data_IF_422044699704
#
_entry.id   IF_422044699704
#
_cell.length_a   1.000
_cell.length_b   1.000
_cell.length_c   1.000
_cell.angle_alpha   90.00
_cell.angle_beta   90.00
_cell.angle_gamma   90.00
#
_symmetry.space_group_name_H-M   'P 1'
#
loop_
_entity.id
_entity.type
_entity.pdbx_description
1 polymer ?
#
# COMPACT_ATOMS: atom_id res chain seq x y z
N UNK A 1 1.33 24.38 11.65
CA UNK A 1 -0.31 24.19 11.74
C UNK A 1 -0.70 24.42 12.70
N UNK A 2 -1.95 25.06 13.13
CA UNK A 2 -3.05 25.34 13.76
C UNK A 2 -3.76 24.52 14.91
N UNK A 3 -3.19 25.15 16.11
CA UNK A 3 -3.69 24.26 17.22
C UNK A 3 -5.35 23.93 16.54
N UNK A 4 -5.58 22.32 16.80
CA UNK A 4 -6.63 22.21 16.91
C UNK A 4 -8.17 21.89 17.47
N UNK A 5 -7.69 22.73 18.95
CA UNK A 5 -8.75 23.38 19.77
C UNK A 5 -8.64 24.53 20.09
N UNK A 6 -7.57 25.09 19.37
CA UNK A 6 -7.51 26.60 19.50
C UNK A 6 -6.86 27.36 18.19
N UNK A 7 -7.83 27.31 16.93
CA UNK A 7 -7.58 27.53 16.23
C UNK A 7 -6.92 29.00 15.51
N UNK A 8 -6.64 29.92 16.54
CA UNK A 8 -5.60 31.20 16.38
C UNK A 8 -4.17 30.92 16.61
N UNK A 9 -3.68 29.59 17.49
CA UNK A 9 -2.65 29.23 17.89
C UNK A 9 -2.16 28.28 17.63
N UNK A 10 -0.15 28.87 17.33
CA UNK A 10 0.07 27.67 16.41
C UNK A 10 0.55 26.06 17.34
N UNK A 11 0.89 24.86 16.51
CA UNK A 11 1.14 23.88 17.41
C UNK A 11 1.86 24.17 17.61
N UNK A 12 2.65 24.41 19.04
CA UNK A 12 4.23 24.38 19.34
C UNK A 12 4.98 22.70 20.00
N UNK A 13 3.95 21.85 19.64
CA UNK A 13 4.64 20.21 20.07
C UNK A 13 3.43 19.30 20.07
N UNK A 14 3.66 18.00 20.27
CA UNK A 14 3.04 17.16 20.65
C UNK A 14 2.86 16.79 22.05
N UNK A 15 1.77 16.10 22.83
CA UNK A 15 1.68 15.03 23.64
C UNK A 15 2.89 13.94 23.61
N UNK A 16 3.63 12.98 24.20
CA UNK A 16 4.00 11.73 24.05
C UNK A 16 3.13 11.00 24.53
N UNK A 17 2.00 10.89 24.97
CA UNK A 17 1.41 9.89 25.65
C UNK A 17 -0.02 9.44 24.31
N UNK A 18 0.02 10.39 23.96
CA UNK A 18 -1.11 10.35 23.15
C UNK A 18 -0.93 10.98 21.50
N UNK A 19 0.07 12.02 21.02
CA UNK A 19 0.10 12.55 19.83
C UNK A 19 -0.36 13.19 19.59
N UNK A 20 -1.59 13.92 20.51
CA UNK A 20 -1.91 15.05 20.15
C UNK A 20 -1.26 16.41 19.98
N UNK A 21 -1.02 17.31 18.76
CA UNK A 21 -0.74 18.45 18.83
C UNK A 21 -1.49 19.21 19.37
N UNK A 22 -0.69 20.32 19.70
CA UNK A 22 -1.09 21.44 20.30
C UNK A 22 -0.32 22.55 21.06
N UNK A 23 -0.84 23.48 21.38
CA UNK A 23 -0.50 25.15 21.60
C UNK A 23 0.48 24.66 23.34
N UNK A 24 0.89 25.88 23.31
CA UNK A 24 0.86 26.19 24.94
C UNK A 24 -0.13 26.13 25.63
N UNK A 25 -0.92 26.14 26.02
CA UNK A 25 -2.20 26.05 26.16
C UNK A 25 -2.47 24.66 26.60
N UNK A 26 -2.53 23.58 25.16
CA UNK A 26 -2.93 22.22 25.59
C UNK A 26 -2.16 21.56 26.01
N UNK A 27 -1.02 21.83 25.89
CA UNK A 27 0.30 21.19 26.63
C UNK A 27 1.53 21.74 27.72
N UNK A 28 1.69 20.60 28.30
CA UNK A 28 2.24 21.42 30.00
C UNK A 28 4.31 20.16 29.65
N UNK A 29 4.71 21.04 30.00
CA UNK A 29 6.30 20.62 30.11
C UNK A 29 6.12 19.96 31.29
N UNK A 30 6.84 18.90 30.93
CA UNK A 30 7.55 18.12 32.04
C UNK A 30 9.10 18.32 32.60
N UNK A 31 9.59 18.80 31.86
CA UNK A 31 11.08 19.86 32.65
C UNK A 31 12.24 19.33 32.13
N UNK A 32 12.05 18.25 30.15
CA UNK A 32 13.11 17.12 29.85
C UNK A 32 12.78 18.10 28.33
N UNK A 33 12.13 18.74 28.01
CA UNK A 33 11.75 19.07 26.75
C UNK A 33 10.34 18.12 26.09
N UNK A 34 9.54 17.43 26.85
CA UNK A 34 8.52 16.66 26.82
C UNK A 34 7.38 17.52 27.42
N UNK A 35 6.47 16.92 26.97
CA UNK A 35 5.26 17.98 26.54
C UNK A 35 4.06 16.73 26.51
N UNK A 36 2.97 16.91 27.95
CA UNK A 36 2.04 16.38 27.83
C UNK A 36 0.91 17.19 27.66
N UNK A 37 -0.37 16.43 26.80
CA UNK A 37 -1.58 17.35 27.33
C UNK A 37 -2.73 16.65 28.88
N UNK A 38 -3.44 17.96 28.54
CA UNK A 38 -4.08 18.29 29.84
C UNK A 38 -4.83 16.73 30.28
N UNK A 39 -5.77 15.53 29.41
CA UNK A 39 -5.91 14.88 29.37
C UNK A 39 -4.84 13.58 29.90
N UNK A 40 -3.79 13.78 29.34
CA UNK A 40 -2.59 12.44 29.63
C UNK A 40 -2.29 12.75 30.98
N UNK A 41 -1.86 14.03 31.06
CA UNK A 41 -1.24 14.38 32.69
C UNK A 41 -2.52 14.11 33.61
N UNK A 42 -3.87 14.46 34.00
CA UNK A 42 -4.39 14.21 34.72
C UNK A 42 -4.46 12.70 35.15
N UNK A 43 -4.47 11.61 34.18
CA UNK A 43 -4.21 10.21 34.36
C UNK A 43 -2.80 10.14 34.80
N UNK A 44 -1.97 10.50 34.31
CA UNK A 44 -0.47 10.11 35.56
C UNK A 44 -0.61 10.75 36.53
N UNK A 45 -1.37 12.08 36.97
CA UNK A 45 -1.24 12.12 38.43
C UNK A 45 -2.47 11.25 39.27
N UNK A 46 -3.19 10.68 38.45
CA UNK A 46 -4.12 9.45 39.14
C UNK A 46 -3.58 8.23 39.33
N UNK A 47 -2.21 8.18 38.41
CA UNK A 47 -1.44 6.64 38.78
C UNK A 47 -0.19 7.06 40.08
N UNK A 48 0.30 8.76 39.93
CA UNK A 48 0.52 8.55 41.19
C UNK A 48 -0.21 8.81 42.72
N UNK A 49 -1.23 9.13 42.49
CA UNK A 49 -2.04 9.35 44.38
C UNK A 49 -2.83 8.32 44.51
N UNK A 50 -2.76 7.33 43.97
CA UNK A 50 -2.89 5.52 44.30
C UNK A 50 -4.60 5.69 44.78
N UNK A 51 -5.30 6.77 44.09
CA UNK A 51 -6.68 6.93 44.40
C UNK A 51 -8.10 6.31 43.24
N UNK A 52 -8.19 4.76 44.07
CA UNK A 52 -8.88 4.11 43.16
C UNK A 52 -10.35 4.66 43.75
N UNK A 53 -11.38 5.29 43.03
CA UNK A 53 -12.47 5.62 42.62
C UNK A 53 -13.33 4.40 42.54
N UNK A 54 -13.84 4.13 43.24
CA UNK A 54 -14.94 2.98 43.28
C UNK A 54 -16.34 3.46 42.36
N UNK A 55 -16.42 3.16 41.10
CA UNK A 55 -17.70 3.32 40.32
C UNK A 55 -18.86 2.77 41.18
N UNK A 56 -20.19 3.56 41.01
CA UNK A 56 -21.04 3.48 41.63
C UNK A 56 -21.65 1.88 40.37
N UNK A 57 -21.51 0.98 40.35
CA UNK A 57 -22.18 0.28 39.43
C UNK A 57 -21.76 -1.31 40.33
N UNK A 58 -21.82 -1.62 41.04
CA UNK A 58 -21.06 -3.01 41.57
C UNK A 58 -22.40 -3.39 42.96
N UNK A 59 -23.83 -2.94 43.26
CA UNK A 59 -24.67 -3.44 44.07
C UNK A 59 -26.03 -4.05 43.29
N UNK A 60 -25.27 -4.89 41.98
CA UNK A 60 -26.30 -5.23 41.55
C UNK A 60 -26.30 -6.74 40.92
N UNK A 61 -24.99 -7.84 41.44
CA UNK A 61 -25.27 -9.35 41.24
C UNK A 61 -24.09 -9.94 42.54
N UNK A 62 -25.20 -10.55 42.69
CA UNK A 62 -24.76 -11.42 44.16
C UNK A 62 -23.46 -12.21 44.44
N UNK A 63 -22.64 -12.14 45.28
CA UNK A 63 -21.44 -13.07 45.68
C UNK A 63 -21.72 -14.41 45.33
N UNK A 64 -20.59 -15.08 44.58
CA UNK A 64 -20.36 -16.51 44.90
C UNK A 64 -18.97 -16.93 45.24
N UNK A 65 -18.67 -17.48 46.26
CA UNK A 65 -17.23 -17.62 47.15
C UNK A 65 -16.25 -18.53 45.82
N UNK A 66 -14.80 -18.05 45.78
CA UNK A 66 -14.00 -18.76 45.63
C UNK A 66 -12.92 -19.20 46.56
N UNK A 67 -12.78 -20.80 46.49
CA UNK A 67 -11.86 -21.67 47.32
C UNK A 67 -10.53 -21.56 46.61
N UNK A 68 -9.25 -21.21 47.44
CA UNK A 68 -7.99 -20.54 47.45
C UNK A 68 -6.82 -21.80 47.20
N UNK A 69 -6.20 -20.94 45.96
CA UNK A 69 -4.48 -21.17 45.64
C UNK A 69 -3.81 -22.79 45.54
N UNK A 70 -2.81 -23.24 44.63
CA UNK A 70 -1.44 -22.45 45.38
C UNK A 70 -1.14 -21.73 43.75
N UNK A 71 -0.36 -20.80 44.17
CA UNK A 71 1.00 -20.51 44.22
C UNK A 71 2.42 -20.22 43.48
N UNK A 72 2.22 -19.32 42.73
CA UNK A 72 3.91 -19.09 42.13
C UNK A 72 4.89 -19.80 41.11
N UNK A 73 5.66 -18.96 40.06
CA UNK A 73 6.68 -17.54 40.48
C UNK A 73 5.89 -16.60 39.37
N UNK A 74 5.79 -15.09 39.70
CA UNK A 74 6.23 -13.90 39.17
C UNK A 74 6.90 -13.70 38.79
N UNK A 75 6.88 -12.13 38.20
CA UNK A 75 6.79 -11.46 37.31
C UNK A 75 6.25 -11.07 35.71
N UNK A 76 4.67 -10.97 35.60
CA UNK A 76 4.83 -10.28 34.58
C UNK A 76 3.60 -8.94 34.91
N UNK A 77 4.20 -7.63 33.95
CA UNK A 77 3.82 -6.33 34.90
C UNK A 77 1.88 -6.71 34.27
N UNK A 78 1.08 -6.22 35.72
CA UNK A 78 0.27 -6.04 35.64
C UNK A 78 -1.01 -5.61 34.28
N UNK A 79 -0.72 -5.36 33.31
CA UNK A 79 -0.95 -4.45 32.01
C UNK A 79 -1.69 -5.22 31.39
N UNK A 80 -1.38 -6.67 30.88
CA UNK A 80 -2.01 -7.80 30.47
C UNK A 80 -3.58 -8.04 30.37
N UNK A 81 -4.10 -7.35 31.07
CA UNK A 81 -5.91 -7.83 31.70
C UNK A 81 -6.67 -6.80 31.38
N UNK A 82 -7.03 -6.38 30.09
CA UNK A 82 -8.39 -5.52 30.21
C UNK A 82 -8.39 -4.89 29.32
N UNK A 83 -9.54 -5.56 28.47
CA UNK A 83 -10.22 -5.29 27.04
C UNK A 83 -10.08 -4.28 26.11
N UNK A 84 -9.73 -5.56 24.94
CA UNK A 84 -9.44 -5.09 23.42
C UNK A 84 -8.22 -6.01 22.71
N UNK A 85 -9.19 -7.45 21.97
CA UNK A 85 -8.18 -8.20 21.02
C UNK A 85 -6.96 -7.65 20.44
N UNK A 86 -5.99 -8.13 21.14
CA UNK A 86 -4.70 -7.53 20.34
C UNK A 86 -4.31 -8.37 19.42
N UNK A 87 -4.16 -7.45 18.49
CA UNK A 87 -3.65 -8.07 16.87
C UNK A 87 -2.46 -8.38 16.89
N UNK A 88 -1.87 -10.12 15.72
CA UNK A 88 -1.14 -10.38 16.38
C UNK A 88 -0.71 -10.15 14.45
N UNK A 89 0.78 -9.20 14.13
CA UNK A 89 1.09 -8.39 13.23
C UNK A 89 2.85 -9.27 12.85
N UNK A 90 2.65 -9.34 11.56
CA UNK A 90 4.20 -9.85 11.04
C UNK A 90 4.70 -8.20 9.94
N UNK A 91 5.00 -7.70 10.33
CA UNK A 91 5.47 -6.07 9.93
C UNK A 91 6.70 -6.20 9.10
N UNK A 92 6.88 -6.01 7.46
CA UNK A 92 7.25 -5.67 6.27
C UNK A 92 8.00 -4.34 6.38
N UNK A 93 9.36 -3.97 6.66
CA UNK A 93 9.65 -2.64 6.36
C UNK A 93 10.47 -2.62 4.76
N UNK A 94 10.31 -1.56 4.54
CA UNK A 94 10.96 -1.41 2.97
C UNK A 94 12.40 -1.96 2.76
N UNK A 95 13.07 -1.49 3.76
CA UNK A 95 14.51 -2.06 4.07
C UNK A 95 14.36 -3.49 4.05
N UNK A 96 13.06 -5.03 4.02
CA UNK A 96 13.54 -6.14 4.32
C UNK A 96 13.39 -5.96 5.71
N UNK A 97 13.68 -5.52 6.46
CA UNK A 97 13.86 -5.37 8.12
C UNK A 97 12.17 -6.18 8.26
N UNK A 98 12.16 -7.04 9.02
CA UNK A 98 11.01 -7.69 9.63
C UNK A 98 10.82 -7.97 10.89
N UNK A 99 9.43 -7.28 11.64
CA UNK A 99 9.45 -7.30 12.83
C UNK A 99 8.13 -8.21 13.05
N UNK A 100 7.91 -8.83 14.44
CA UNK A 100 7.10 -9.92 14.97
C UNK A 100 6.62 -9.12 15.94
N UNK A 101 5.25 -8.72 16.37
CA UNK A 101 4.83 -8.41 17.36
C UNK A 101 2.81 -8.30 17.56
N UNK A 102 2.80 -7.49 18.31
CA UNK A 102 0.92 -7.44 18.91
C UNK A 102 1.12 -6.19 19.46
N UNK A 103 -0.09 -5.32 18.63
CA UNK A 103 -0.98 -4.57 18.55
C UNK A 103 -2.34 -4.55 19.27
N UNK A 104 -2.93 -3.07 20.37
CA UNK A 104 -3.83 -3.42 20.51
C UNK A 104 -4.73 -1.78 19.71
N UNK A 105 -4.40 -1.42 19.00
CA UNK A 105 -4.79 -0.18 17.84
C UNK A 105 -3.89 0.32 16.85
N UNK A 106 -4.34 0.00 15.72
CA UNK A 106 -3.98 -0.02 14.43
C UNK A 106 -4.94 1.13 13.32
N UNK A 107 -4.80 2.30 13.44
CA UNK A 107 -5.10 3.22 13.22
C UNK A 107 -4.69 3.48 11.88
N UNK A 108 -5.51 3.45 10.44
CA UNK A 108 -4.81 3.55 9.11
C UNK A 108 -4.51 5.04 8.89
N UNK A 109 -5.45 5.83 9.34
CA UNK A 109 -5.11 7.50 9.37
C UNK A 109 -3.80 8.37 10.13
N UNK A 110 -3.81 7.53 10.93
CA UNK A 110 -2.59 8.04 11.79
C UNK A 110 -1.03 7.86 10.55
N UNK A 111 -0.07 8.72 11.48
CA UNK A 111 1.30 8.33 10.70
C UNK A 111 2.11 6.99 11.39
N UNK A 112 1.35 6.35 11.91
CA UNK A 112 2.08 4.98 12.34
C UNK A 112 1.07 4.64 13.51
N UNK A 113 1.99 3.25 13.84
CA UNK A 113 1.32 2.84 15.08
C UNK A 113 2.31 2.36 16.54
N UNK A 114 1.95 2.07 17.46
CA UNK A 114 2.86 1.11 18.10
C UNK A 114 2.85 -0.19 17.86
N UNK A 115 4.02 -0.91 18.08
CA UNK A 115 3.49 -2.77 17.83
C UNK A 115 4.79 -3.10 19.58
N UNK A 116 3.65 -4.06 20.23
CA UNK A 116 4.54 -4.77 21.27
C UNK A 116 5.52 -5.75 21.14
N UNK A 117 6.57 -6.06 20.83
CA UNK A 117 7.59 -7.15 19.67
C UNK A 117 7.26 -8.59 20.78
N UNK A 118 7.46 -9.59 19.82
CA UNK A 118 7.50 -10.83 20.43
C UNK A 118 8.88 -11.30 21.35
N UNK A 119 9.59 -10.35 20.86
CA UNK A 119 11.12 -10.79 21.58
C UNK A 119 11.59 -9.16 22.12
N UNK A 120 10.94 -8.60 23.17
CA UNK A 120 11.69 -7.34 23.71
C UNK A 120 12.47 -6.65 24.19
N UNK A 121 13.36 -6.23 24.28
CA UNK A 121 14.81 -5.76 25.29
C UNK A 121 14.27 -5.36 26.22
N UNK A 122 14.90 -5.01 27.14
CA UNK A 122 14.54 -4.40 28.14
C UNK A 122 14.55 -2.64 27.48
N UNK A 123 14.93 -2.10 26.20
CA UNK A 123 15.09 -0.60 26.10
C UNK A 123 13.61 -0.88 25.15
N UNK A 124 13.35 -1.78 24.60
CA UNK A 124 11.78 -1.57 23.47
C UNK A 124 10.93 -2.97 23.74
N UNK A 125 10.82 -2.26 25.53
CA UNK A 125 9.26 -3.17 25.56
C UNK A 125 7.68 -2.56 24.50
N UNK A 126 8.25 -1.23 23.88
CA UNK A 126 7.07 -0.81 22.92
C UNK A 126 7.88 -0.03 21.57
N UNK A 127 7.65 -0.25 20.12
CA UNK A 127 7.86 0.54 19.46
C UNK A 127 7.07 1.21 18.42
N UNK A 128 7.47 2.81 18.07
CA UNK A 128 6.80 3.26 17.23
C UNK A 128 6.94 2.73 15.77
N UNK A 129 6.04 2.37 14.78
CA UNK A 129 6.15 2.10 13.88
C UNK A 129 5.33 2.93 12.84
N UNK A 130 6.44 3.85 11.95
CA UNK A 130 6.30 4.11 10.77
C UNK A 130 5.64 4.13 9.44
N UNK A 131 4.54 4.17 9.16
CA UNK A 131 4.04 3.46 7.82
C UNK A 131 4.83 3.72 7.26
N UNK A 132 4.94 4.67 6.78
CA UNK A 132 6.19 5.75 5.93
C UNK A 132 7.23 4.66 4.99
N UNK A 133 7.97 3.51 6.46
CA UNK A 133 8.90 2.74 6.39
C UNK A 133 8.26 1.84 5.94
N UNK A 134 7.04 1.06 5.92
CA UNK A 134 6.31 -0.03 5.71
C UNK A 134 6.11 -0.38 4.16
N UNK A 135 6.83 -1.60 4.29
CA UNK A 135 5.89 -2.53 2.92
C UNK A 135 5.23 -2.92 3.12
N UNK A 136 4.20 -3.26 4.16
CA UNK A 136 3.16 -3.98 4.19
C UNK A 136 3.32 -4.82 5.59
N UNK A 137 1.68 -4.77 6.05
CA UNK A 137 1.63 -5.54 7.59
C UNK A 137 0.70 -6.78 7.40
N UNK A 138 0.96 -7.96 7.92
CA UNK A 138 0.18 -9.46 7.91
C UNK A 138 -0.57 -9.41 9.04
N UNK A 139 -1.55 -9.34 9.20
CA UNK A 139 -2.37 -9.57 10.14
C UNK A 139 -2.11 -11.65 10.22
N UNK A 140 -1.59 -11.70 11.03
CA UNK A 140 -1.51 -13.38 11.05
C UNK A 140 -2.04 -14.39 12.60
N UNK A 141 -2.69 -15.30 12.45
CA UNK A 141 -3.38 -16.24 13.46
C UNK A 141 -2.85 -16.86 14.55
N UNK A 142 -0.79 -16.95 13.91
CA UNK A 142 0.03 -16.98 14.89
C UNK A 142 1.39 -16.54 13.97
N UNK A 143 2.72 -17.01 15.11
CA UNK A 143 3.64 -16.46 14.69
C UNK A 143 4.21 -17.85 13.59
N UNK A 144 4.13 -18.25 14.01
CA UNK A 144 4.89 -20.14 13.81
C UNK A 144 4.53 -20.88 12.83
N UNK A 145 3.26 -20.37 12.02
CA UNK A 145 2.40 -20.59 10.95
C UNK A 145 1.70 -22.17 11.22
N UNK A 146 1.57 -22.72 12.87
CA UNK A 146 0.93 -23.86 13.17
C UNK A 146 -0.41 -23.87 13.37
N UNK A 147 -1.64 -22.55 12.87
CA UNK A 147 -2.83 -22.56 13.34
C UNK A 147 -3.35 -23.74 12.76
N UNK A 148 -4.45 -24.00 13.70
CA UNK A 148 -5.10 -25.45 13.48
C UNK A 148 -6.20 -24.54 12.88
N UNK A 149 -6.32 -25.45 11.15
CA UNK A 149 -7.44 -24.68 9.93
C UNK A 149 -9.35 -24.64 10.62
N UNK A 150 -9.34 -25.34 11.60
CA UNK A 150 -10.51 -25.59 12.45
C UNK A 150 -10.71 -24.40 13.21
N UNK A 151 -10.16 -23.76 13.93
CA UNK A 151 -10.19 -22.81 15.07
C UNK A 151 -11.00 -21.80 14.62
N UNK A 152 -12.17 -21.50 15.02
CA UNK A 152 -13.17 -20.04 14.44
C UNK A 152 -12.60 -18.83 14.16
N UNK A 153 -11.95 -18.54 13.56
CA UNK A 153 -11.88 -16.95 13.76
C UNK A 153 -13.11 -16.29 12.28
N UNK A 154 -13.48 -14.87 13.25
CA UNK A 154 -14.38 -14.83 11.92
C UNK A 154 -13.55 -14.10 10.64
N UNK A 155 -13.74 -14.81 9.60
CA UNK A 155 -13.67 -14.29 8.14
C UNK A 155 -13.48 -13.19 7.55
N UNK A 156 -12.40 -12.49 7.47
CA UNK A 156 -12.36 -11.34 7.25
C UNK A 156 -13.24 -10.85 5.89
N UNK A 157 -14.90 -10.05 5.74
CA UNK A 157 -15.44 -10.06 5.01
C UNK A 157 -14.60 -9.16 3.48
N UNK A 158 -14.74 -9.89 2.83
CA UNK A 158 -14.10 -9.13 1.26
C UNK A 158 -14.75 -9.10 0.65
N UNK A 159 -15.50 -8.29 0.15
CA UNK A 159 -16.58 -7.71 -0.50
C UNK A 159 -16.30 -6.36 -1.35
N UNK A 160 -15.13 -6.12 -1.29
CA UNK A 160 -14.26 -5.13 -2.49
C UNK A 160 -13.68 -5.59 -3.64
N UNK A 161 -13.37 -5.09 -4.30
CA UNK A 161 -12.66 -5.57 -5.87
C UNK A 161 -11.58 -6.46 -5.64
N UNK A 162 -11.38 -7.16 -6.63
CA UNK A 162 -10.38 -8.37 -6.65
C UNK A 162 -8.96 -6.98 -7.11
N UNK A 163 -7.97 -7.45 -6.61
CA UNK A 163 -6.71 -7.01 -6.53
C UNK A 163 -5.35 -7.73 -6.73
N UNK A 164 -4.07 -7.17 -7.24
CA UNK A 164 -2.85 -8.10 -7.19
C UNK A 164 -2.18 -7.04 -7.29
N UNK A 165 -1.24 -6.98 -5.95
CA UNK A 165 -0.61 -5.90 -5.68
C UNK A 165 1.48 -6.54 -6.40
N UNK A 166 2.02 -5.94 -7.00
CA UNK A 166 2.95 -6.55 -7.35
C UNK A 166 3.90 -5.35 -6.24
N UNK A 167 4.80 -5.52 -5.21
CA UNK A 167 5.91 -4.82 -4.56
C UNK A 167 7.14 -4.31 -5.15
N UNK A 168 7.90 -3.56 -4.82
CA UNK A 168 9.20 -3.25 -5.08
C UNK A 168 10.77 -4.32 -5.38
N UNK A 169 10.13 -5.16 -4.55
CA UNK A 169 10.80 -6.56 -4.19
C UNK A 169 11.11 -7.35 -5.56
N UNK A 170 9.59 -7.15 -6.26
CA UNK A 170 9.33 -8.15 -6.65
C UNK A 170 8.36 -9.75 -6.38
N UNK A 171 7.90 -9.24 -4.78
CA UNK A 171 6.58 -10.10 -4.32
C UNK A 171 5.33 -9.25 -5.15
N UNK A 172 4.44 -10.59 -5.43
CA UNK A 172 3.24 -10.62 -5.56
C UNK A 172 2.04 -11.13 -4.74
N UNK A 173 1.16 -10.23 -4.64
CA UNK A 173 0.29 -10.52 -3.51
C UNK A 173 -1.02 -10.53 -4.91
N UNK A 174 -1.97 -11.07 -4.31
CA UNK A 174 -3.53 -11.70 -4.97
C UNK A 174 -3.93 -12.15 -3.91
N UNK A 175 -5.41 -11.42 -3.88
CA UNK A 175 -6.62 -11.13 -3.12
C UNK A 175 -7.51 -10.35 -3.40
N UNK A 176 -8.36 -9.88 -2.23
CA UNK A 176 -9.64 -9.33 -2.29
C UNK A 176 -9.50 -8.06 -1.70
N UNK A 177 -10.03 -6.59 -2.04
CA UNK A 177 -10.07 -5.63 -0.73
C UNK A 177 -11.33 -5.48 0.15
N UNK A 178 -10.93 -5.10 1.36
CA UNK A 178 -12.05 -5.54 2.41
C UNK A 178 -13.40 -4.48 2.15
N UNK A 179 -13.16 -3.24 1.74
CA UNK A 179 -14.41 -3.13 0.82
C UNK A 179 -13.81 -2.28 -0.44
N UNK A 180 -15.00 -1.32 -1.47
CA UNK A 180 -14.56 -0.88 -2.66
C UNK A 180 -13.14 0.03 -2.43
N UNK A 181 -12.71 0.05 -3.66
CA UNK A 181 -11.24 0.20 -4.00
C UNK A 181 -11.12 2.00 -3.89
N UNK A 182 -10.51 2.51 -3.25
CA UNK A 182 -10.48 4.34 -3.01
C UNK A 182 -9.07 4.36 -4.05
N UNK A 183 -9.04 4.62 -5.20
CA UNK A 183 -7.25 5.12 -6.26
C UNK A 183 -6.73 6.38 -5.33
N UNK A 184 -7.56 7.24 -4.31
CA UNK A 184 -6.16 7.80 -3.56
C UNK A 184 -5.47 7.71 -2.08
N UNK A 185 -6.32 6.04 -2.11
CA UNK A 185 -5.78 5.60 -0.68
C UNK A 185 -4.02 5.22 -0.48
N UNK A 186 -3.57 6.22 0.43
CA UNK A 186 -2.49 5.80 1.06
C UNK A 186 -1.94 4.35 0.94
N UNK A 187 -2.92 4.13 1.58
CA UNK A 187 -3.05 2.67 2.66
C UNK A 187 -4.48 2.10 2.08
N UNK A 188 -4.34 0.06 2.31
CA UNK A 188 -5.68 -0.53 1.94
C UNK A 188 -5.27 -2.00 2.13
N UNK A 189 -6.51 -2.47 2.42
CA UNK A 189 -6.43 -4.22 2.88
C UNK A 189 -6.20 -5.33 1.65
N UNK A 190 -6.00 -5.83 1.38
CA UNK A 190 -6.15 -7.34 0.76
C UNK A 190 -5.84 -8.31 1.97
N UNK A 191 -7.28 -8.96 1.81
CA UNK A 191 -7.73 -10.47 2.01
C UNK A 191 -7.17 -11.49 0.89
N UNK A 192 -6.26 -12.01 1.35
CA UNK A 192 -5.48 -13.19 0.32
C UNK A 192 -6.56 -14.58 -0.03
N UNK A 193 -6.73 -14.78 -1.25
CA UNK A 193 -7.53 -15.71 -1.99
C UNK A 193 -7.49 -16.74 -1.03
N UNK A 194 -6.43 -17.37 -0.17
CA UNK A 194 -6.44 -18.90 0.67
C UNK A 194 -6.46 -18.43 1.74
N UNK A 195 -8.17 -18.80 2.07
CA UNK A 195 -8.50 -19.02 3.47
C UNK A 195 -7.90 -19.70 4.51
N UNK A 196 -7.04 -20.79 4.03
CA UNK A 196 -6.47 -21.68 4.79
C UNK A 196 -5.17 -21.00 5.34
N UNK A 197 -4.10 -20.19 5.21
CA UNK A 197 -3.10 -19.73 5.26
C UNK A 197 -3.22 -18.85 6.64
N UNK A 198 -2.34 -18.79 7.03
CA UNK A 198 -1.98 -18.68 8.54
C UNK A 198 -2.15 -16.44 8.57
N UNK A 199 -1.92 -15.98 7.00
CA UNK A 199 -2.43 -14.63 6.72
C UNK A 199 -4.09 -14.23 6.69
N UNK A 200 -4.43 -13.53 7.75
CA UNK A 200 -5.78 -13.02 7.58
C UNK A 200 -5.94 -12.26 6.97
N UNK A 201 -5.20 -10.77 7.10
CA UNK A 201 -5.43 -10.00 6.03
C UNK A 201 -3.84 -9.16 5.69
N UNK A 202 -3.63 -8.61 4.38
CA UNK A 202 -2.25 -7.78 4.23
C UNK A 202 -2.66 -6.38 4.36
N UNK A 203 -2.25 -4.88 5.63
CA UNK A 203 -2.44 -3.88 4.57
C UNK A 203 -1.34 -3.58 4.27
N UNK A 204 -1.50 -2.88 2.72
CA UNK A 204 -0.42 -2.96 1.86
C UNK A 204 -0.16 -1.25 2.20
N UNK A 205 1.10 -0.53 2.12
CA UNK A 205 1.45 0.86 2.01
C UNK A 205 1.61 0.75 0.72
N UNK A 206 0.91 1.60 0.08
CA UNK A 206 0.88 2.19 -1.26
C UNK A 206 2.65 2.21 -1.97
N UNK A 207 2.99 3.41 -1.46
CA UNK A 207 4.39 3.80 -1.81
C UNK A 207 5.33 2.50 -1.73
N UNK A 208 5.01 1.31 -1.36
CA UNK A 208 6.09 0.04 -1.66
C UNK A 208 5.57 -0.37 -2.44
N UNK A 209 4.10 0.04 -3.81
CA UNK A 209 3.99 -0.64 -4.53
C UNK A 209 4.80 -0.82 -6.11
N UNK A 210 4.57 -1.42 -6.61
CA UNK A 210 5.06 -1.09 -8.19
C UNK A 210 4.02 -1.15 -9.20
N UNK A 211 3.54 -2.02 -9.10
CA UNK A 211 2.12 -2.19 -9.61
C UNK A 211 0.50 -2.63 -8.94
N UNK A 212 0.10 -2.31 -9.42
CA UNK A 212 -1.84 -2.56 -8.45
C UNK A 212 -2.78 -2.59 -9.69
N UNK A 213 -3.50 -4.20 -9.90
CA UNK A 213 -4.49 -4.33 -10.71
C UNK A 213 -5.29 -4.45 -9.74
N UNK A 214 -6.86 -4.22 -10.54
CA UNK A 214 -8.49 -3.91 -9.96
C UNK A 214 -9.43 -4.33 -10.75
N UNK A 215 -10.51 -5.26 -10.48
CA UNK A 215 -11.39 -5.94 -11.27
C UNK A 215 -11.42 -7.54 -11.23
N UNK A 216 -12.71 -7.89 -12.18
CA UNK A 216 -12.65 -9.13 -12.27
C UNK A 216 -10.89 -9.11 -13.67
N UNK A 217 -10.12 -9.88 -13.39
CA UNK A 217 -9.22 -10.53 -14.38
C UNK A 217 -9.66 -11.05 -15.76
N UNK A 218 -10.55 -10.68 -16.34
CA UNK A 218 -11.37 -11.07 -17.62
C UNK A 218 -10.11 -11.33 -19.14
N UNK A 219 -9.62 -12.09 -19.22
CA UNK A 219 -8.78 -12.00 -20.63
C UNK A 219 -8.11 -10.89 -20.99
N UNK A 220 -6.76 -11.22 -20.75
CA UNK A 220 -6.07 -10.48 -21.62
C UNK A 220 -5.06 -8.85 -20.87
N UNK A 221 -4.95 -9.35 -19.55
CA UNK A 221 -4.01 -7.94 -18.62
C UNK A 221 -3.41 -8.84 -17.93
N UNK A 222 -2.79 -10.01 -18.55
CA UNK A 222 -1.26 -10.18 -17.64
C UNK A 222 -0.31 -10.44 -18.75
N UNK A 223 1.08 -10.00 -18.66
CA UNK A 223 1.86 -9.79 -20.27
C UNK A 223 1.42 -8.73 -21.21
N UNK A 224 1.97 -7.95 -20.65
CA UNK A 224 2.60 -6.71 -21.99
C UNK A 224 3.21 -5.39 -21.27
N UNK A 225 3.16 -5.04 -20.67
CA UNK A 225 3.75 -3.81 -19.64
C UNK A 225 4.71 -4.34 -18.57
N UNK A 226 4.51 -5.06 -17.66
CA UNK A 226 5.40 -5.28 -16.26
C UNK A 226 6.85 -6.30 -17.04
N UNK A 227 6.75 -6.84 -17.69
CA UNK A 227 8.36 -7.65 -18.38
C UNK A 227 9.56 -6.47 -18.64
N UNK A 228 8.90 -5.62 -19.06
CA UNK A 228 9.98 -4.36 -19.45
C UNK A 228 9.73 -3.66 -18.30
N UNK A 229 9.73 -3.83 -16.60
CA UNK A 229 10.34 -3.31 -15.24
C UNK A 229 11.13 -4.35 -14.79
N UNK A 230 10.98 -5.33 -15.12
CA UNK A 230 12.24 -6.37 -14.53
C UNK A 230 13.50 -5.93 -14.60
N UNK A 231 13.45 -5.15 -15.65
CA UNK A 231 15.12 -4.65 -16.03
C UNK A 231 15.38 -2.90 -15.69
N UNK A 232 14.92 -2.87 -14.60
CA UNK A 232 16.30 -1.56 -14.17
C UNK A 232 16.72 -2.09 -12.88
N UNK A 233 17.76 -2.56 -13.56
CA UNK A 233 18.51 -2.79 -12.44
C UNK A 233 19.12 -1.31 -11.79
N UNK A 234 19.80 -0.64 -11.13
CA UNK A 234 20.32 0.21 -10.55
C UNK A 234 21.62 1.59 -11.34
N UNK A 235 21.20 2.53 -11.41
CA UNK A 235 22.05 3.81 -11.88
C UNK A 235 23.20 2.94 -12.89
N UNK A 236 23.07 3.76 -13.87
CA UNK A 236 23.96 3.93 -14.79
C UNK A 236 23.90 4.99 -15.87
N UNK A 237 24.61 6.12 -16.18
CA UNK A 237 24.92 7.11 -17.00
C UNK A 237 24.31 7.06 -18.45
N UNK A 238 23.79 8.22 -18.16
CA UNK A 238 23.13 8.30 -19.78
C UNK A 238 21.47 8.33 -19.46
N UNK A 239 20.82 8.25 -18.82
CA UNK A 239 19.34 8.69 -18.62
C UNK A 239 18.78 10.18 -18.45
N UNK A 240 17.59 10.03 -19.13
CA UNK A 240 17.21 11.73 -19.29
C UNK A 240 16.85 12.05 -17.98
N UNK A 241 16.74 12.62 -17.77
CA UNK A 241 15.97 13.17 -16.01
C UNK A 241 14.49 13.24 -16.56
N UNK A 242 13.84 12.89 -15.53
CA UNK A 242 12.08 13.17 -15.83
C UNK A 242 11.95 14.55 -15.93
N UNK A 243 11.67 14.77 -17.04
CA UNK A 243 11.45 16.45 -17.78
C UNK A 243 9.87 16.26 -17.46
N UNK A 244 9.56 18.03 -17.79
CA UNK A 244 8.29 18.34 -17.78
C UNK A 244 7.66 17.95 -19.16
N UNK A 245 8.16 17.58 -20.04
CA UNK A 245 7.78 17.39 -21.34
C UNK A 245 7.43 15.97 -20.98
N UNK A 246 8.29 14.95 -20.46
CA UNK A 246 7.95 13.70 -20.64
C UNK A 246 6.58 13.29 -19.53
N UNK A 247 6.79 14.17 -18.35
CA UNK A 247 5.53 14.29 -17.56
C UNK A 247 3.94 15.03 -18.47
N UNK A 248 4.13 15.81 -18.80
CA UNK A 248 3.19 15.84 -19.84
C UNK A 248 2.55 15.09 -20.72
N UNK A 249 3.65 14.37 -21.55
CA UNK A 249 3.30 12.98 -22.35
C UNK A 249 2.69 11.90 -21.79
N UNK A 250 3.22 11.96 -20.01
CA UNK A 250 2.56 10.47 -19.33
C UNK A 250 1.26 10.75 -18.83
N UNK A 251 0.89 12.45 -19.08
CA UNK A 251 -0.36 12.81 -18.58
C UNK A 251 -1.38 12.93 -20.03
N UNK A 252 -0.79 12.96 -21.25
CA UNK A 252 -1.90 12.79 -22.49
C UNK A 252 -1.62 11.26 -22.50
N UNK A 253 -0.72 10.57 -22.41
CA UNK A 253 -1.03 8.87 -22.36
C UNK A 253 -2.42 8.82 -21.22
N UNK A 254 -2.45 9.28 -20.24
CA UNK A 254 -3.31 8.75 -19.40
C UNK A 254 -4.66 8.71 -19.70
N UNK A 255 -4.79 10.47 -20.66
CA UNK A 255 -6.32 10.43 -20.96
C UNK A 255 -6.21 10.42 -22.59
N UNK A 256 -5.82 8.85 -23.09
CA UNK A 256 -5.92 8.29 -24.15
C UNK A 256 -5.27 9.18 -25.56
N UNK A 257 -5.09 10.34 -25.32
CA UNK A 257 -4.70 11.70 -26.41
C UNK A 257 -3.08 10.84 -26.73
N UNK A 258 -2.83 9.86 -27.52
CA UNK A 258 -1.80 9.72 -27.92
C UNK A 258 -0.91 10.07 -29.41
N UNK A 259 -1.48 11.65 -29.62
CA UNK A 259 -0.98 12.30 -30.45
C UNK A 259 -0.42 13.01 -30.29
N UNK A 260 -0.89 14.22 -28.94
CA UNK A 260 -0.28 15.06 -27.88
C UNK A 260 0.70 14.33 -26.65
N UNK A 261 0.49 12.92 -26.33
CA UNK A 261 1.43 12.42 -26.08
C UNK A 261 3.14 11.81 -26.31
N UNK A 262 3.05 11.46 -27.80
CA UNK A 262 4.09 11.53 -28.90
C UNK A 262 4.82 12.71 -29.27
N UNK A 263 4.03 13.97 -29.43
CA UNK A 263 4.32 14.95 -29.47
C UNK A 263 5.33 15.65 -28.20
N UNK A 264 5.39 15.42 -27.01
CA UNK A 264 5.88 15.58 -25.87
C UNK A 264 6.94 14.35 -25.40
N UNK A 265 6.78 13.68 -26.19
CA UNK A 265 7.81 12.37 -25.75
C UNK A 265 9.09 12.60 -27.30
N UNK A 266 8.26 13.13 -27.99
CA UNK A 266 9.65 13.50 -29.09
C UNK A 266 10.51 14.26 -29.07
N UNK A 267 9.35 15.58 -28.45
CA UNK A 267 10.70 16.62 -27.97
C UNK A 267 12.03 15.99 -26.97
N UNK A 268 11.69 15.39 -26.09
CA UNK A 268 12.81 14.79 -25.01
C UNK A 268 13.35 13.43 -25.89
N UNK A 269 12.69 12.84 -26.98
CA UNK A 269 13.56 11.99 -27.52
C UNK A 269 14.98 12.63 -28.66
N UNK A 270 14.80 13.98 -28.71
CA UNK A 270 15.54 14.64 -29.41
C UNK A 270 16.65 15.00 -28.55
N UNK A 271 16.57 15.23 -27.32
CA UNK A 271 17.90 15.22 -26.61
C UNK A 271 18.38 13.88 -25.73
N UNK A 272 18.14 12.95 -26.13
CA UNK A 272 17.90 11.72 -25.33
C UNK A 272 17.61 11.06 -26.52
N UNK A 273 18.18 10.54 -27.99
CA UNK A 273 17.86 9.49 -28.79
C UNK A 273 17.64 8.08 -28.06
N UNK A 274 19.32 7.68 -27.43
CA UNK A 274 19.14 6.29 -26.87
C UNK A 274 18.70 6.07 -25.61
N UNK A 275 17.46 6.80 -24.90
CA UNK A 275 17.11 6.38 -23.85
C UNK A 275 15.78 5.03 -24.11
N UNK A 276 15.87 3.92 -23.95
CA UNK A 276 15.59 2.99 -23.61
C UNK A 276 14.01 3.11 -23.04
N UNK A 277 13.86 3.44 -22.12
CA UNK A 277 12.73 4.11 -21.71
C UNK A 277 11.81 5.10 -22.38
N UNK A 278 12.53 5.77 -22.81
CA UNK A 278 12.11 6.73 -23.67
C UNK A 278 10.81 6.10 -24.79
N UNK A 279 12.32 5.39 -25.52
CA UNK A 279 11.76 4.69 -26.79
C UNK A 279 10.37 3.95 -26.89
N UNK A 280 10.28 3.06 -25.58
CA UNK A 280 9.28 2.31 -24.61
C UNK A 280 8.22 2.85 -25.05
N UNK A 281 8.38 4.15 -24.04
CA UNK A 281 7.33 4.64 -24.13
C UNK A 281 6.46 5.42 -25.61
N UNK A 282 7.38 5.72 -26.54
CA UNK A 282 6.96 6.20 -28.01
C UNK A 282 6.41 5.46 -28.44
N UNK A 283 7.11 4.04 -28.21
CA UNK A 283 6.68 2.21 -28.71
C UNK A 283 5.01 2.13 -28.72
N UNK A 284 5.07 2.10 -27.07
CA UNK A 284 3.85 2.12 -26.83
C UNK A 284 2.34 3.02 -27.22
N UNK A 285 2.95 4.17 -27.42
CA UNK A 285 2.12 4.98 -27.96
C UNK A 285 1.45 4.64 -29.57
N UNK A 286 2.65 4.38 -30.04
CA UNK A 286 2.51 4.51 -31.94
C UNK A 286 1.48 3.07 -31.51
N UNK A 287 1.96 1.86 -30.67
CA UNK A 287 0.81 0.68 -30.69
C UNK A 287 -0.39 1.13 -29.90
N UNK A 288 -0.88 2.11 -29.42
CA UNK A 288 -2.10 2.42 -28.67
C UNK A 288 -3.00 2.94 -29.67
N UNK A 289 -2.41 3.87 -30.26
CA UNK A 289 -2.79 4.67 -31.65
C UNK A 289 -3.19 3.96 -33.13
N UNK A 290 -2.19 2.71 -33.29
CA UNK A 290 -2.59 1.80 -34.35
C UNK A 290 -3.73 1.00 -34.22
N UNK A 291 -3.92 0.55 -32.49
CA UNK A 291 -5.29 -0.34 -31.60
C UNK A 291 -6.47 0.62 -32.34
N UNK A 292 -6.09 2.11 -32.39
CA UNK A 292 -7.63 2.66 -32.38
C UNK A 292 -8.29 2.82 -33.55
N UNK A 293 -6.99 2.84 -34.38
CA UNK A 293 -7.05 3.13 -35.80
C UNK A 293 -8.00 1.35 -36.28
N UNK A 294 -7.57 0.53 -35.52
CA UNK A 294 -7.73 -1.12 -35.93
C UNK A 294 -9.79 -0.67 -35.91
N UNK A 295 -9.89 -0.23 -34.95
CA UNK A 295 -11.07 0.33 -34.20
C UNK A 295 -12.27 0.99 -35.06
N UNK A 296 -11.42 2.00 -35.56
CA UNK A 296 -11.98 2.75 -36.32
C UNK A 296 -12.17 2.35 -37.92
N UNK A 297 -11.67 1.08 -37.94
CA UNK A 297 -11.49 0.21 -39.18
C UNK A 297 -10.62 1.00 -40.35
N UNK A 298 -9.34 2.05 -40.12
CA UNK A 298 -8.10 2.40 -40.52
C UNK A 298 -7.20 1.62 -40.65
N UNK A 299 -7.22 0.56 -41.52
CA UNK A 299 -6.27 -0.41 -41.33
C UNK A 299 -4.96 -0.27 -41.87
N UNK A 300 -4.95 0.26 -43.02
CA UNK A 300 -3.67 1.27 -43.50
C UNK A 300 -2.67 1.99 -42.41
N UNK A 301 -3.60 2.88 -41.61
CA UNK A 301 -3.00 3.35 -40.57
C UNK A 301 -2.66 3.11 -39.58
N UNK A 302 -3.31 2.08 -39.39
CA UNK A 302 -3.25 0.99 -38.15
C UNK A 302 -1.66 0.24 -38.63
N UNK A 303 -1.50 -0.22 -39.88
CA UNK A 303 -0.37 -0.87 -40.07
C UNK A 303 0.54 -0.18 -40.24
N UNK A 304 0.67 1.04 -40.60
CA UNK A 304 1.65 1.97 -40.32
C UNK A 304 2.29 2.73 -39.13
N UNK A 305 1.33 2.67 -38.10
CA UNK A 305 1.66 2.57 -36.52
C UNK A 305 2.38 1.21 -36.11
N UNK A 306 2.25 0.33 -36.29
CA UNK A 306 2.92 -1.02 -36.06
C UNK A 306 4.56 -1.35 -36.37
N UNK A 307 4.50 -0.60 -37.97
CA UNK A 307 6.02 -0.19 -38.45
C UNK A 307 6.77 0.49 -37.74
N UNK A 308 6.67 1.45 -37.17
CA UNK A 308 6.63 2.65 -36.38
C UNK A 308 7.72 1.53 -35.15
N UNK A 309 7.40 0.59 -34.64
CA UNK A 309 8.24 -0.41 -33.57
C UNK A 309 9.07 -0.82 -34.24
N UNK A 310 10.70 -1.14 -33.69
CA UNK A 310 11.64 -1.63 -34.23
C UNK A 310 11.89 -3.09 -33.34
N UNK A 311 12.61 -3.70 -34.38
CA UNK A 311 12.22 -5.38 -33.68
C UNK A 311 13.05 -5.55 -32.66
N UNK A 312 13.82 -4.88 -31.84
CA UNK A 312 14.65 -5.02 -31.06
C UNK A 312 13.73 -4.71 -29.75
N UNK A 313 12.35 -3.98 -29.94
CA UNK A 313 11.29 -3.17 -28.88
C UNK A 313 10.58 -5.03 -28.34
N UNK A 314 10.36 -4.60 -26.79
CA UNK A 314 9.70 -5.55 -26.46
C UNK A 314 8.59 -5.64 -26.81
N UNK A 315 7.82 -4.51 -27.67
CA UNK A 315 6.40 -4.50 -28.04
C UNK A 315 6.30 -5.07 -29.59
N UNK A 316 7.35 -5.53 -30.66
CA UNK A 316 7.44 -5.79 -31.53
C UNK A 316 6.60 -6.70 -31.91
N UNK A 317 6.74 -8.03 -31.19
CA UNK A 317 6.15 -9.37 -31.56
C UNK A 317 4.71 -9.16 -31.52
N UNK A 318 3.81 -8.05 -30.61
CA UNK A 318 2.56 -8.16 -30.32
C UNK A 318 2.04 -7.28 -31.77
N UNK A 319 2.73 -6.19 -32.07
CA UNK A 319 2.95 -5.20 -33.40
C UNK A 319 3.03 -6.29 -34.78
N UNK A 320 3.82 -7.06 -34.50
CA UNK A 320 3.85 -7.83 -35.96
C UNK A 320 2.92 -8.74 -36.21
N UNK A 321 2.03 -9.42 -34.82
CA UNK A 321 0.87 -9.81 -34.80
C UNK A 321 -0.60 -9.24 -35.24
N UNK A 322 -0.63 -8.31 -34.66
CA UNK A 322 -2.08 -7.66 -35.80
C UNK A 322 -1.52 -6.93 -36.88
N UNK A 323 0.12 -6.59 -37.01
CA UNK A 323 0.48 -6.32 -38.87
C UNK A 323 0.02 -7.61 -39.60
N UNK A 324 0.18 -8.72 -39.23
CA UNK A 324 0.01 -9.93 -40.17
C UNK A 324 -1.28 -9.57 -40.08
N UNK A 325 -2.15 -9.91 -39.37
CA UNK A 325 -3.90 -10.28 -39.47
C UNK A 325 -4.23 -9.10 -40.18
N UNK A 326 -3.96 -7.68 -40.16
CA UNK A 326 -4.17 -6.63 -41.02
C UNK A 326 -4.27 -6.78 -42.56
N UNK A 327 -2.73 -7.59 -42.47
CA UNK A 327 -2.33 -7.76 -44.31
C UNK A 327 -3.20 -9.14 -44.49
N UNK A 328 -3.85 -9.97 -43.73
CA UNK A 328 -4.64 -10.82 -44.41
C UNK A 328 -5.81 -9.97 -44.74
N UNK A 329 -6.34 -8.74 -43.38
CA UNK A 329 -7.81 -8.74 -43.78
C UNK A 329 -7.74 -7.70 -45.09
N UNK A 330 -6.33 -7.21 -45.64
CA UNK A 330 -6.64 -6.20 -46.21
C UNK A 330 -5.78 -7.17 -47.85
N UNK A 331 -5.52 -8.46 -47.92
CA UNK A 331 -5.47 -9.45 -49.17
C UNK A 331 -6.78 -9.78 -48.98
N UNK A 332 -7.70 -10.29 -48.32
CA UNK A 332 -9.15 -10.34 -48.37
C UNK A 332 -10.08 -9.67 -48.92
N UNK A 333 -9.57 -8.23 -48.30
CA UNK A 333 -10.57 -7.25 -49.01
C UNK A 333 -10.26 -6.91 -50.45
N UNK A 334 -9.02 -6.72 -51.00
CA UNK A 334 -8.27 -7.16 -52.84
C UNK A 334 -8.84 -8.31 -53.22
N UNK A 335 -9.04 -9.16 -52.43
CA UNK A 335 -9.90 -10.35 -53.36
C UNK A 335 -11.36 -10.39 -53.26
N UNK A 336 -11.98 -9.69 -53.02
CA UNK A 336 -13.32 -9.58 -52.51
C UNK A 336 -13.52 -7.71 -53.64
N UNK A 337 -12.43 -7.50 -54.24
CA UNK A 337 -12.55 -6.34 -55.00
C UNK A 337 -14.06 -6.60 -55.79
N UNK A 338 -14.24 -4.93 -56.77
CA UNK A 338 -15.75 -4.48 -56.41
C UNK A 338 -16.93 -5.52 -57.14
#
# INVERSE_FOLDING_TARGET
MKCPVHSEKDVVGYCMDCGVFGCEICLTDTGKGERICGKCGKVRHAADRGDEKKGFLSKLLGEKKKTPVPATPAGRSSVARRAGTSRKLVVYFKNKRILKGTTYKLDIQSPGFFLIPTEPTEQQERIFVHFSDLKAIHSVRDFEGKSDPHADEPETPADGNAVKAAFADGEIVEGRTIHHFDPACQRFFIVPNDSKGNILSILVERSALKGLEIGDYKHGSFAEEEEALGLLEPEKKGRAPLSQNESMGDLYFSMKNYDAALTEYEKVRKDFPDDRRLALKISICNFNRGVNFIKSRKYLEAKAEFEKIGEDDPIYEKARKKTKKIEKILREAQRMGP
#
